data_IF_863841076098
#
_entry.id   IF_863841076098
#
_cell.length_a   1.000
_cell.length_b   1.000
_cell.length_c   1.000
_cell.angle_alpha   90.00
_cell.angle_beta   90.00
_cell.angle_gamma   90.00
#
_symmetry.space_group_name_H-M   'P 1'
#
loop_
_entity.id
_entity.type
_entity.pdbx_description
1 polymer ?
#
# COMPACT_ATOMS: atom_id res chain seq x y z
N UNK A 1 -0.89 54.01 -40.56
CA UNK A 1 -2.23 53.54 -40.25
C UNK A 1 -1.66 51.87 -40.35
N UNK A 2 -1.58 51.44 -38.80
CA UNK A 2 -2.17 49.73 -38.78
C UNK A 2 -0.32 49.03 -38.84
N UNK A 3 0.54 47.93 -38.01
CA UNK A 3 -0.32 47.56 -36.84
C UNK A 3 0.86 46.99 -36.02
N UNK A 4 0.14 46.77 -35.04
CA UNK A 4 0.94 45.92 -33.85
C UNK A 4 0.56 44.63 -34.18
N UNK A 5 2.08 43.71 -34.08
CA UNK A 5 1.37 42.37 -33.51
C UNK A 5 2.80 41.55 -32.80
N UNK A 6 2.98 42.24 -31.87
CA UNK A 6 4.26 41.65 -30.92
C UNK A 6 3.69 40.60 -29.92
N UNK A 7 4.00 39.39 -29.46
CA UNK A 7 3.79 38.28 -28.37
C UNK A 7 2.79 37.79 -28.45
N UNK A 8 2.49 36.50 -29.51
CA UNK A 8 1.74 35.08 -29.28
C UNK A 8 2.26 34.23 -29.12
N UNK A 9 3.68 33.84 -29.02
CA UNK A 9 4.28 32.57 -29.15
C UNK A 9 4.77 31.91 -28.03
N UNK A 10 4.68 32.82 -26.95
CA UNK A 10 5.36 32.06 -25.63
C UNK A 10 3.86 30.98 -25.01
N UNK A 11 2.77 30.72 -25.20
CA UNK A 11 1.88 30.25 -24.26
C UNK A 11 1.70 29.19 -24.64
N UNK A 12 2.04 28.63 -26.20
CA UNK A 12 1.69 27.08 -26.56
C UNK A 12 2.95 26.09 -25.99
N UNK A 13 3.52 26.50 -25.88
CA UNK A 13 5.32 25.69 -25.27
C UNK A 13 4.91 25.02 -24.17
N UNK A 14 3.76 25.06 -23.16
CA UNK A 14 3.20 24.74 -21.75
C UNK A 14 2.38 23.67 -21.84
N UNK A 15 1.87 23.58 -22.98
CA UNK A 15 0.85 22.94 -23.20
C UNK A 15 1.09 21.58 -22.99
N UNK A 16 2.42 20.63 -23.14
CA UNK A 16 2.69 19.33 -23.55
C UNK A 16 2.88 19.32 -22.01
N UNK A 17 3.36 19.70 -21.47
CA UNK A 17 3.60 19.77 -19.50
C UNK A 17 2.55 19.59 -18.81
N UNK A 18 1.07 20.39 -19.23
CA UNK A 18 0.65 20.34 -18.43
C UNK A 18 0.07 18.16 -18.58
N UNK A 19 -0.36 17.65 -19.58
CA UNK A 19 -0.93 16.41 -19.85
C UNK A 19 0.17 15.55 -19.50
N UNK A 20 1.46 15.95 -19.41
CA UNK A 20 1.80 14.51 -18.75
C UNK A 20 2.68 14.26 -17.32
N UNK A 21 1.42 15.00 -16.41
CA UNK A 21 1.92 14.83 -15.20
C UNK A 21 1.10 13.64 -14.87
N UNK A 22 2.13 12.79 -14.57
CA UNK A 22 1.87 11.34 -14.46
C UNK A 22 1.24 11.25 -12.94
N UNK A 23 0.07 10.33 -12.33
CA UNK A 23 -0.20 10.36 -11.01
C UNK A 23 0.74 9.76 -10.36
N UNK A 24 1.43 10.65 -9.23
CA UNK A 24 2.14 10.73 -7.97
C UNK A 24 1.59 9.38 -7.35
N UNK A 25 1.10 8.31 -7.28
CA UNK A 25 0.56 7.74 -6.61
C UNK A 25 0.97 7.61 -5.05
N UNK A 26 0.99 7.95 -4.37
CA UNK A 26 1.79 8.16 -2.97
C UNK A 26 2.13 7.06 -2.36
N UNK A 27 3.04 6.42 -2.22
CA UNK A 27 3.65 4.98 -1.67
C UNK A 27 3.13 5.11 -0.42
N UNK A 28 1.80 4.43 0.27
CA UNK A 28 1.50 4.54 1.64
C UNK A 28 2.86 3.75 2.23
N UNK A 29 3.39 4.04 3.62
CA UNK A 29 3.67 2.99 4.02
C UNK A 29 3.29 2.64 5.35
N UNK A 30 2.31 1.98 5.34
CA UNK A 30 1.62 1.69 6.59
C UNK A 30 2.39 0.71 7.36
N UNK A 31 2.27 1.28 8.84
CA UNK A 31 2.72 0.10 10.11
C UNK A 31 1.16 -0.43 10.55
N UNK A 32 1.20 -1.65 10.80
CA UNK A 32 0.23 -2.43 10.81
C UNK A 32 0.59 -3.36 12.12
N UNK A 33 0.04 -2.79 13.39
CA UNK A 33 0.40 -3.79 14.64
C UNK A 33 -0.77 -4.88 15.13
N UNK A 34 -0.18 -5.84 14.98
CA UNK A 34 -1.13 -7.39 15.27
C UNK A 34 -1.15 -7.97 16.47
N UNK A 35 -2.08 -8.12 17.48
CA UNK A 35 -2.08 -8.58 18.56
C UNK A 35 -1.82 -10.10 18.98
N UNK A 36 -2.03 -10.30 19.64
CA UNK A 36 -1.90 -12.21 20.24
C UNK A 36 -2.91 -13.03 19.29
N UNK A 37 -2.01 -14.13 18.62
CA UNK A 37 -2.43 -14.82 17.62
C UNK A 37 -3.04 -16.45 18.23
N UNK A 38 -2.17 -16.91 19.75
CA UNK A 38 -2.87 -17.72 20.19
C UNK A 38 -3.05 -19.18 19.32
N UNK A 39 -1.53 -19.55 18.26
CA UNK A 39 -1.84 -20.63 17.40
C UNK A 39 -3.45 -20.66 16.71
N UNK A 40 -4.17 -20.12 16.81
CA UNK A 40 -5.19 -19.99 15.83
C UNK A 40 -4.84 -18.97 13.95
N UNK A 41 -4.57 -20.13 13.53
CA UNK A 41 -3.89 -19.18 12.02
C UNK A 41 -4.90 -19.19 11.08
N UNK A 42 -6.36 -19.60 11.14
CA UNK A 42 -7.24 -19.55 10.61
C UNK A 42 -7.92 -17.94 11.05
N UNK A 43 -7.70 -17.34 12.26
CA UNK A 43 -8.03 -15.83 12.10
C UNK A 43 -6.33 -15.16 11.75
N UNK A 44 -5.53 -15.58 12.12
CA UNK A 44 -4.37 -15.20 12.31
C UNK A 44 -4.43 -15.04 10.55
N UNK A 45 -4.91 -15.39 9.14
CA UNK A 45 -5.34 -15.33 7.93
C UNK A 45 -5.75 -14.35 7.70
N UNK A 46 -7.06 -14.52 8.56
CA UNK A 46 -8.35 -13.34 8.32
C UNK A 46 -7.69 -11.95 8.87
N UNK A 47 -7.59 -11.83 9.85
CA UNK A 47 -6.58 -10.89 10.23
C UNK A 47 -6.07 -9.71 9.56
N UNK A 48 -4.71 -10.80 8.74
CA UNK A 48 -3.75 -9.99 7.44
C UNK A 48 -4.45 -10.12 6.22
N UNK A 49 -6.12 -10.23 5.96
CA UNK A 49 -6.61 -10.32 4.67
C UNK A 49 -7.29 -8.45 4.96
N UNK A 50 -7.84 -8.59 5.84
CA UNK A 50 -9.19 -7.77 6.49
C UNK A 50 -7.96 -6.77 6.61
N UNK A 51 -6.59 -6.67 7.13
CA UNK A 51 -5.40 -5.07 6.83
C UNK A 51 -5.08 -5.28 5.22
N UNK A 52 -5.17 -5.85 4.60
CA UNK A 52 -4.70 -6.12 3.15
C UNK A 52 -3.42 -6.50 2.90
N UNK A 53 -2.62 -7.13 4.35
CA UNK A 53 -1.35 -7.31 4.41
C UNK A 53 -1.50 -8.75 3.43
N UNK A 54 -2.14 -9.53 3.37
CA UNK A 54 -2.21 -11.01 2.57
C UNK A 54 -3.54 -11.21 1.41
N UNK A 55 -2.88 -11.29 0.06
CA UNK A 55 -4.13 -12.00 -0.67
C UNK A 55 -4.57 -13.27 -0.36
N UNK A 56 -5.34 -13.41 -1.35
CA UNK A 56 -6.74 -14.57 -0.93
C UNK A 56 -5.94 -16.00 -1.15
N UNK A 57 -4.64 -16.01 -1.83
CA UNK A 57 -3.82 -16.88 -1.56
C UNK A 57 -3.10 -17.03 -0.87
N UNK A 58 -2.55 -15.92 0.29
CA UNK A 58 -1.96 -16.05 1.34
C UNK A 58 -0.61 -15.08 1.26
N UNK A 59 -0.27 -14.77 -0.35
CA UNK A 59 0.88 -14.01 -0.98
C UNK A 59 0.80 -12.63 -0.06
N UNK A 60 2.12 -12.46 0.17
CA UNK A 60 2.11 -10.55 0.88
C UNK A 60 1.62 -9.55 -0.33
N UNK A 61 0.52 -8.75 -0.19
CA UNK A 61 0.13 -7.81 -0.94
C UNK A 61 0.22 -6.25 -0.24
N UNK A 62 0.48 -6.38 0.82
CA UNK A 62 0.71 -4.72 1.81
C UNK A 62 2.03 -4.00 0.96
N UNK A 63 2.78 -4.27 0.10
CA UNK A 63 3.45 -3.41 -0.39
C UNK A 63 4.97 -3.01 0.15
N UNK A 64 4.63 -1.58 1.09
CA UNK A 64 5.52 -1.23 1.54
C UNK A 64 5.52 -1.14 3.11
N UNK A 65 4.21 -2.04 3.17
CA UNK A 65 3.63 -1.49 5.10
C UNK A 65 4.81 -2.51 5.57
N UNK A 66 4.62 -2.23 6.71
CA UNK A 66 5.61 -2.80 7.94
C UNK A 66 4.64 -3.41 8.58
N UNK A 67 4.32 -5.11 8.75
CA UNK A 67 3.97 -5.39 9.73
C UNK A 67 4.33 -6.09 10.83
N UNK A 68 3.85 -4.99 12.38
CA UNK A 68 4.41 -5.11 13.62
C UNK A 68 3.55 -6.47 14.24
N UNK A 69 3.95 -7.96 14.97
CA UNK A 69 3.70 -8.75 15.52
C UNK A 69 4.10 -8.40 17.42
N UNK A 70 3.21 -8.19 17.87
CA UNK A 70 3.66 -7.62 19.15
C UNK A 70 3.46 -8.80 20.41
N UNK A 71 3.99 -9.74 19.82
CA UNK A 71 4.06 -10.91 20.93
C UNK A 71 2.87 -11.93 20.95
N UNK A 72 2.95 -13.55 21.70
CA UNK A 72 1.95 -14.25 22.20
C UNK A 72 1.33 -15.11 20.91
N UNK A 73 2.12 -15.33 19.72
CA UNK A 73 2.15 -15.87 19.13
C UNK A 73 1.31 -17.65 18.84
N UNK A 74 2.21 -18.19 19.65
CA UNK A 74 1.39 -19.04 20.16
C UNK A 74 0.67 -19.76 21.48
N UNK A 75 0.52 -20.97 21.74
CA UNK A 75 -0.19 -20.78 23.00
C UNK A 75 -1.61 -21.71 22.53
N UNK A 76 -2.70 -21.97 23.28
CA UNK A 76 -3.77 -21.96 23.55
C UNK A 76 -4.76 -22.83 22.31
N UNK A 77 -4.07 -22.15 21.06
CA UNK A 77 -4.62 -22.86 19.97
C UNK A 77 -3.98 -24.26 19.17
N UNK A 78 -4.28 -25.01 18.34
CA UNK A 78 -4.00 -25.90 17.44
C UNK A 78 -2.64 -26.07 16.98
N UNK A 79 -2.55 -24.77 15.95
CA UNK A 79 -1.92 -24.71 14.65
C UNK A 79 -0.40 -24.03 15.26
N UNK A 80 -0.12 -24.28 16.25
CA UNK A 80 1.43 -23.76 16.55
C UNK A 80 2.25 -23.92 15.90
N UNK A 81 2.67 -24.77 14.69
CA UNK A 81 3.56 -24.66 13.51
C UNK A 81 3.07 -23.77 12.36
N UNK A 82 2.13 -24.10 12.27
CA UNK A 82 1.42 -23.44 10.77
C UNK A 82 1.32 -22.00 11.27
N UNK A 83 1.62 -21.38 12.43
CA UNK A 83 1.86 -19.57 12.02
C UNK A 83 3.17 -18.80 12.29
N UNK A 84 3.85 -20.19 12.08
CA UNK A 84 5.30 -19.90 11.49
C UNK A 84 6.20 -20.43 10.45
N UNK A 85 4.82 -21.09 9.53
CA UNK A 85 5.25 -21.03 7.99
C UNK A 85 4.75 -19.96 7.43
#
# INVERSE_FOLDING_TARGET
MFRKTFLLGSLLCLLPALLNAAPTTAVSNRVVAVGDLHSDYPQTVAVLRMANLVDADGNWSGGRDTLVQTGDIVDRGPDTIKCYQ
#
